data_IF_005631746132
#
_entry.id   IF_005631746132
#
_cell.length_a   1.000
_cell.length_b   1.000
_cell.length_c   1.000
_cell.angle_alpha   90.00
_cell.angle_beta   90.00
_cell.angle_gamma   90.00
#
_symmetry.space_group_name_H-M   'P 1'
#
loop_
_entity.id
_entity.type
_entity.pdbx_description
1 polymer ?
#
# COMPACT_ATOMS: atom_id res chain seq x y z
N UNK A 1 -42.12 -15.03 12.58
CA UNK A 1 -42.04 -13.49 12.56
C UNK A 1 -42.37 -13.20 14.14
N UNK A 2 -41.52 -12.46 14.76
CA UNK A 2 -41.47 -11.92 16.30
C UNK A 2 -40.06 -10.78 16.05
N UNK A 3 -40.52 -9.95 16.13
CA UNK A 3 -39.87 -8.53 16.17
C UNK A 3 -39.37 -8.40 17.46
N UNK A 4 -37.85 -7.91 18.02
CA UNK A 4 -37.54 -7.83 19.18
C UNK A 4 -37.06 -6.40 19.21
N UNK A 5 -37.74 -5.70 19.70
CA UNK A 5 -37.39 -3.94 19.93
C UNK A 5 -36.04 -3.55 21.10
N UNK A 6 -35.20 -2.51 20.18
CA UNK A 6 -33.74 -1.96 21.29
C UNK A 6 -34.70 -1.28 22.08
N UNK A 7 -33.85 -1.66 23.43
CA UNK A 7 -33.80 -0.17 24.09
C UNK A 7 -33.34 1.02 23.64
N UNK A 8 -33.87 2.11 23.90
CA UNK A 8 -33.23 3.95 24.03
C UNK A 8 -32.83 3.68 25.28
N UNK A 9 -31.57 4.64 25.23
CA UNK A 9 -31.09 5.00 26.38
C UNK A 9 -31.23 6.58 26.50
N UNK A 10 -32.24 6.94 27.35
CA UNK A 10 -32.11 8.88 27.70
C UNK A 10 -31.25 9.22 29.08
N UNK A 11 -30.89 10.01 28.13
CA UNK A 11 -29.54 11.45 28.82
C UNK A 11 -30.30 11.49 30.45
N UNK A 12 -29.89 11.88 31.13
CA UNK A 12 -29.67 12.32 32.83
C UNK A 12 -28.67 13.43 32.67
N UNK A 13 -29.46 14.76 33.08
CA UNK A 13 -28.82 15.91 33.65
C UNK A 13 -28.37 15.86 34.91
N UNK A 14 -27.12 16.67 35.17
CA UNK A 14 -26.93 16.96 36.45
C UNK A 14 -26.59 18.51 36.55
N UNK A 15 -27.10 19.39 37.49
CA UNK A 15 -27.36 20.69 37.41
C UNK A 15 -25.96 20.91 38.84
N UNK A 16 -25.35 22.47 38.16
CA UNK A 16 -25.52 23.40 38.92
C UNK A 16 -24.69 23.37 40.65
N UNK A 17 -23.51 24.33 40.94
CA UNK A 17 -23.23 25.08 42.14
C UNK A 17 -22.49 26.12 41.51
N UNK A 18 -22.95 27.35 41.68
CA UNK A 18 -22.77 28.76 41.80
C UNK A 18 -21.55 28.95 42.65
N UNK A 19 -20.71 30.04 42.03
CA UNK A 19 -19.89 31.02 42.95
C UNK A 19 -19.16 32.34 42.71
N UNK A 20 -20.38 33.32 42.60
CA UNK A 20 -20.41 34.65 42.59
C UNK A 20 -19.40 35.35 42.64
N UNK A 21 -18.17 36.18 41.57
CA UNK A 21 -18.00 37.15 42.00
C UNK A 21 -18.29 38.34 41.27
N UNK A 22 -18.79 39.55 41.68
CA UNK A 22 -19.59 40.37 41.28
C UNK A 22 -18.50 41.59 40.34
N UNK A 23 -18.85 42.41 39.36
CA UNK A 23 -18.04 43.44 38.14
C UNK A 23 -19.31 43.89 37.46
N UNK A 24 -19.12 45.19 36.94
CA UNK A 24 -20.04 46.23 36.93
C UNK A 24 -20.99 46.36 35.68
N UNK A 25 -22.03 47.10 35.50
CA UNK A 25 -22.79 47.63 34.52
C UNK A 25 -22.48 47.21 32.94
N UNK A 26 -23.38 46.46 32.32
CA UNK A 26 -24.14 46.60 31.41
C UNK A 26 -23.62 47.22 30.03
N UNK A 27 -22.58 46.93 29.05
CA UNK A 27 -23.45 47.62 28.35
C UNK A 27 -24.09 47.04 26.73
N UNK A 28 -24.61 47.53 25.99
CA UNK A 28 -25.42 46.73 24.93
C UNK A 28 -25.62 45.95 24.27
N UNK A 29 -25.68 44.61 24.12
CA UNK A 29 -25.63 43.91 23.07
C UNK A 29 -24.97 44.08 21.76
N UNK A 30 -24.07 43.68 21.33
CA UNK A 30 -23.90 43.85 19.97
C UNK A 30 -24.39 43.07 18.88
N UNK A 31 -25.02 43.23 17.89
CA UNK A 31 -25.54 42.10 17.16
C UNK A 31 -24.09 40.93 16.18
N UNK A 32 -24.91 40.01 16.92
CA UNK A 32 -23.80 38.92 15.99
C UNK A 32 -24.42 38.46 15.01
N UNK A 33 -23.03 38.25 14.00
CA UNK A 33 -23.67 38.23 11.95
C UNK A 33 -24.50 36.52 12.22
N UNK A 34 -25.40 36.20 11.82
CA UNK A 34 -26.17 35.54 10.88
C UNK A 34 -24.94 34.81 10.23
N UNK A 35 -25.18 33.38 10.57
CA UNK A 35 -23.93 32.58 9.66
C UNK A 35 -24.98 32.46 8.34
N UNK A 36 -24.43 32.75 6.93
CA UNK A 36 -24.84 32.39 5.92
C UNK A 36 -24.58 30.92 5.57
N UNK A 37 -25.97 30.43 5.15
CA UNK A 37 -26.08 29.62 4.65
C UNK A 37 -25.28 28.96 3.40
N UNK A 38 -24.18 28.35 3.12
CA UNK A 38 -23.38 27.56 2.31
C UNK A 38 -24.34 26.83 1.34
N UNK A 39 -25.04 27.12 0.27
CA UNK A 39 -25.15 26.13 -0.20
C UNK A 39 -23.91 25.10 -1.12
N UNK A 40 -23.71 23.61 -0.57
CA UNK A 40 -22.99 22.96 -1.67
C UNK A 40 -23.92 22.69 -2.82
N UNK A 41 -23.25 23.28 -3.96
CA UNK A 41 -23.06 22.88 -4.99
C UNK A 41 -22.29 21.70 -5.59
N UNK A 42 -23.25 20.78 -6.02
CA UNK A 42 -22.46 19.20 -6.10
C UNK A 42 -20.75 19.76 -6.76
N UNK A 43 -20.10 19.05 -6.81
CA UNK A 43 -18.68 19.57 -7.16
C UNK A 43 -18.69 18.63 -8.50
N UNK A 44 -19.46 18.78 -10.06
CA UNK A 44 -19.12 18.13 -11.07
C UNK A 44 -17.99 18.66 -12.00
N UNK A 45 -16.81 17.77 -11.68
CA UNK A 45 -15.47 18.07 -12.29
C UNK A 45 -14.33 17.48 -11.94
N UNK A 46 -14.17 15.85 -12.15
CA UNK A 46 -12.80 15.61 -12.32
C UNK A 46 -11.81 16.53 -12.70
N UNK A 47 -11.08 17.33 -11.82
CA UNK A 47 -9.57 17.76 -11.81
C UNK A 47 -9.01 16.46 -11.93
N UNK A 48 -7.92 16.67 -13.03
CA UNK A 48 -6.55 16.34 -13.48
C UNK A 48 -5.97 16.23 -11.61
N UNK A 49 -5.79 15.49 -11.14
CA UNK A 49 -5.11 15.94 -9.86
C UNK A 49 -3.59 15.84 -10.36
N UNK A 50 -3.21 17.15 -9.87
CA UNK A 50 -1.46 16.94 -10.12
C UNK A 50 -0.54 16.42 -9.89
N UNK A 51 0.40 15.87 -11.01
CA UNK A 51 1.10 14.91 -9.95
C UNK A 51 1.55 15.03 -8.48
N UNK A 52 1.48 14.30 -7.19
CA UNK A 52 2.00 13.84 -6.22
C UNK A 52 2.97 14.19 -6.16
N UNK A 53 3.93 14.31 -5.17
CA UNK A 53 5.53 14.59 -5.19
C UNK A 53 5.76 12.60 -5.01
N UNK A 54 5.05 11.94 -4.79
CA UNK A 54 5.31 10.66 -4.71
C UNK A 54 5.04 9.41 -6.00
N UNK A 55 3.78 10.40 -6.78
CA UNK A 55 3.89 9.68 -8.39
C UNK A 55 4.85 10.18 -8.95
N UNK A 56 5.41 11.87 -8.85
CA UNK A 56 6.52 12.03 -9.44
C UNK A 56 7.53 11.33 -9.42
N UNK A 57 8.01 10.82 -8.05
CA UNK A 57 9.10 9.94 -7.09
C UNK A 57 9.15 8.72 -8.38
N UNK A 58 8.27 8.36 -8.24
CA UNK A 58 7.70 6.86 -8.88
C UNK A 58 8.21 7.06 -10.36
N UNK A 59 7.79 7.66 -11.08
CA UNK A 59 7.93 8.28 -12.58
C UNK A 59 9.71 8.46 -13.00
N UNK A 60 10.22 9.18 -11.70
CA UNK A 60 11.46 9.04 -11.70
C UNK A 60 12.04 7.97 -11.89
N UNK A 61 11.79 7.21 -10.91
CA UNK A 61 12.63 6.05 -10.25
C UNK A 61 12.47 5.01 -12.25
N UNK A 62 10.85 5.31 -12.62
CA UNK A 62 10.64 3.91 -13.81
C UNK A 62 11.66 4.79 -15.22
N UNK A 63 11.90 6.11 -15.02
CA UNK A 63 12.59 6.69 -16.02
C UNK A 63 14.03 6.17 -15.69
N UNK A 64 14.68 6.60 -14.53
CA UNK A 64 15.96 5.54 -14.22
C UNK A 64 15.90 4.16 -14.78
N UNK A 65 14.74 3.18 -14.49
CA UNK A 65 15.09 1.79 -14.92
C UNK A 65 14.81 1.77 -16.49
N UNK A 66 14.07 2.74 -16.94
CA UNK A 66 14.07 2.56 -18.80
C UNK A 66 15.49 3.09 -19.28
N UNK A 67 16.23 3.73 -18.92
CA UNK A 67 17.19 4.54 -19.02
C UNK A 67 18.22 3.56 -18.99
N UNK A 68 18.27 2.45 -18.21
CA UNK A 68 19.27 1.30 -17.61
C UNK A 68 20.49 2.13 -16.60
N UNK A 69 19.82 3.33 -15.89
CA UNK A 69 20.50 3.88 -14.66
C UNK A 69 20.46 3.42 -13.54
N UNK A 70 20.99 2.34 -13.24
CA UNK A 70 21.29 1.79 -11.64
C UNK A 70 21.62 3.16 -10.32
N UNK A 71 22.22 3.97 -11.05
CA UNK A 71 23.12 4.73 -10.05
C UNK A 71 22.15 5.28 -9.61
N UNK A 72 20.87 6.26 -10.65
CA UNK A 72 20.03 6.95 -10.14
C UNK A 72 18.96 6.09 -9.65
N UNK A 73 18.67 4.59 -9.84
CA UNK A 73 17.63 4.58 -9.25
C UNK A 73 18.09 3.88 -7.49
N UNK A 74 19.47 3.61 -7.66
CA UNK A 74 19.41 3.20 -6.14
C UNK A 74 19.41 4.31 -5.57
N UNK A 75 20.20 5.16 -5.83
CA UNK A 75 19.39 6.84 -5.18
C UNK A 75 18.61 7.47 -4.63
N UNK A 76 17.33 6.56 -5.07
CA UNK A 76 15.96 6.59 -4.97
C UNK A 76 15.26 6.01 -4.07
N UNK A 77 15.86 4.47 -3.60
CA UNK A 77 15.84 3.88 -2.50
C UNK A 77 16.20 4.07 -1.25
N UNK A 78 15.26 4.04 -0.08
CA UNK A 78 15.95 3.69 1.15
C UNK A 78 17.05 2.75 1.57
N UNK A 79 17.43 3.32 2.97
CA UNK A 79 18.43 3.01 3.49
C UNK A 79 18.06 1.16 3.20
N UNK A 80 16.99 1.34 3.84
CA UNK A 80 16.63 0.14 4.06
C UNK A 80 16.50 -0.76 3.23
N UNK A 81 15.50 -0.06 1.99
CA UNK A 81 15.69 -1.14 0.90
C UNK A 81 17.02 -1.36 0.00
N UNK A 82 18.17 -0.42 -0.12
CA UNK A 82 19.42 -0.42 -0.24
C UNK A 82 20.32 -1.74 0.71
N UNK A 83 20.00 -1.87 1.98
CA UNK A 83 20.35 -3.07 2.61
C UNK A 83 19.67 -4.18 2.53
N UNK A 84 18.65 -4.28 2.04
CA UNK A 84 18.08 -5.66 1.36
C UNK A 84 18.74 -5.74 0.10
N UNK A 85 19.00 -5.23 -0.26
CA UNK A 85 19.85 -5.44 -1.84
C UNK A 85 21.78 -6.05 -1.64
N UNK A 86 21.53 -5.87 -0.34
CA UNK A 86 22.77 -6.27 0.60
C UNK A 86 24.40 -5.45 -0.38
N UNK A 87 24.10 -4.68 -1.15
CA UNK A 87 25.33 -4.09 -1.83
C UNK A 87 24.66 -3.70 -2.87
N UNK A 88 25.43 -1.86 -3.30
CA UNK A 88 25.12 -1.08 -4.54
C UNK A 88 25.66 -2.20 -5.96
N UNK A 89 26.83 -3.16 -6.32
CA UNK A 89 27.25 -4.28 -6.70
C UNK A 89 26.19 -5.02 -7.31
N UNK A 90 25.27 -5.61 -5.77
CA UNK A 90 24.24 -6.63 -5.97
C UNK A 90 22.71 -6.05 -6.83
N UNK A 91 22.80 -4.84 -6.28
CA UNK A 91 21.61 -4.73 -6.98
C UNK A 91 21.88 -3.77 -8.41
N UNK A 92 23.26 -3.96 -8.75
CA UNK A 92 23.05 -3.36 -9.92
C UNK A 92 23.31 -4.75 -11.40
N UNK A 93 23.84 -5.88 -10.48
CA UNK A 93 23.68 -7.31 -11.24
C UNK A 93 22.42 -7.92 -11.23
N UNK A 94 21.51 -7.44 -10.69
CA UNK A 94 20.03 -7.98 -10.75
C UNK A 94 19.16 -6.98 -11.51
N UNK A 95 19.83 -5.55 -11.76
CA UNK A 95 18.86 -4.36 -11.98
C UNK A 95 18.20 -5.00 -13.63
N UNK A 96 17.08 -4.62 -13.15
CA UNK A 96 16.33 -5.10 -14.51
C UNK A 96 15.76 -6.47 -14.48
N UNK A 97 15.59 -7.61 -13.48
CA UNK A 97 15.47 -8.68 -12.96
C UNK A 97 15.03 -9.32 -11.51
N UNK A 98 15.10 -10.54 -11.40
CA UNK A 98 15.04 -10.47 -9.83
C UNK A 98 14.02 -9.96 -9.03
N UNK A 99 13.03 -9.62 -9.18
CA UNK A 99 11.92 -8.46 -8.57
C UNK A 99 12.56 -7.33 -8.94
N UNK A 100 12.81 -6.60 -9.59
CA UNK A 100 12.94 -5.34 -10.31
C UNK A 100 12.09 -5.26 -11.78
N UNK A 101 11.48 -4.24 -12.00
CA UNK A 101 10.94 -3.78 -13.28
C UNK A 101 12.14 -4.00 -14.43
N UNK A 102 12.01 -4.81 -15.59
CA UNK A 102 12.81 -4.22 -16.52
C UNK A 102 12.79 -2.92 -16.88
N UNK A 103 13.68 -2.65 -18.07
CA UNK A 103 13.48 -1.55 -18.93
C UNK A 103 12.49 -1.77 -19.76
N UNK A 104 12.13 -2.62 -20.25
CA UNK A 104 10.77 -3.05 -20.46
C UNK A 104 9.80 -2.65 -20.03
N UNK A 105 9.35 -3.21 -19.15
CA UNK A 105 8.28 -3.36 -18.38
C UNK A 105 7.87 -1.61 -17.93
N UNK A 106 9.38 -1.01 -17.75
CA UNK A 106 9.44 0.04 -17.16
C UNK A 106 8.84 0.84 -18.47
N UNK A 107 8.55 0.66 -19.17
CA UNK A 107 8.32 1.31 -20.74
C UNK A 107 7.09 1.37 -20.56
N UNK A 108 6.47 0.13 -20.32
CA UNK A 108 5.13 0.00 -20.55
C UNK A 108 4.52 0.94 -19.17
N UNK A 109 5.09 0.81 -18.03
CA UNK A 109 3.97 1.23 -16.95
C UNK A 109 4.21 3.11 -16.84
N UNK A 110 5.49 3.40 -17.31
CA UNK A 110 5.52 4.96 -17.57
C UNK A 110 4.38 5.24 -18.72
N UNK A 111 3.62 4.72 -19.48
CA UNK A 111 2.37 4.84 -20.51
C UNK A 111 1.20 4.81 -19.51
N UNK A 112 0.92 4.08 -18.76
CA UNK A 112 -0.27 4.41 -17.87
C UNK A 112 -0.47 5.12 -16.96
N UNK A 113 -1.53 5.98 -16.52
CA UNK A 113 -1.46 6.54 -14.95
C UNK A 113 -1.64 5.74 -13.58
N UNK A 114 -0.80 6.17 -13.24
CA UNK A 114 -0.78 5.47 -11.46
C UNK A 114 -2.10 5.56 -10.75
N UNK A 115 -2.20 5.02 -10.14
CA UNK A 115 -3.00 5.04 -9.25
C UNK A 115 -1.85 5.24 -7.35
N UNK A 116 -2.62 6.18 -6.44
CA UNK A 116 -1.95 6.46 -5.73
C UNK A 116 -2.98 6.21 -3.97
N UNK A 117 -2.43 5.62 -3.57
CA UNK A 117 -3.21 5.32 -1.98
C UNK A 117 -2.50 5.42 -0.99
N UNK A 118 -3.15 5.73 0.32
CA UNK A 118 -2.49 6.21 1.81
C UNK A 118 -2.52 4.79 2.17
N UNK A 119 -1.28 4.13 2.70
CA UNK A 119 -0.80 3.62 3.79
C UNK A 119 -1.62 3.28 5.40
N UNK A 120 -1.55 2.20 6.26
CA UNK A 120 -1.83 2.21 6.97
C UNK A 120 -1.27 3.43 8.17
N UNK A 121 -2.40 3.86 9.31
CA UNK A 121 -1.69 5.16 9.66
C UNK A 121 -1.09 6.43 9.18
N UNK A 122 -1.03 6.23 7.99
CA UNK A 122 -0.06 7.64 6.60
C UNK A 122 1.28 6.80 7.01
N UNK A 123 1.84 5.46 7.27
CA UNK A 123 2.77 5.28 7.37
C UNK A 123 3.58 5.89 5.68
N UNK A 124 3.10 5.63 4.54
CA UNK A 124 3.47 5.46 3.33
C UNK A 124 2.65 5.99 2.47
N UNK A 125 2.51 6.00 0.90
CA UNK A 125 1.78 5.95 0.15
C UNK A 125 2.46 5.27 -0.65
N UNK A 126 1.24 4.29 -1.19
CA UNK A 126 1.21 3.38 -2.17
C UNK A 126 0.95 3.59 -3.95
N UNK A 127 1.80 3.51 -4.73
CA UNK A 127 2.16 3.78 -6.10
C UNK A 127 1.53 2.65 -6.58
N UNK A 128 1.00 2.58 -7.93
CA UNK A 128 0.28 1.30 -8.10
C UNK A 128 0.36 1.45 -9.92
N UNK A 129 0.58 0.79 -10.94
CA UNK A 129 0.62 1.09 -11.86
C UNK A 129 0.26 -0.31 -12.60
N UNK A 130 -0.84 -0.20 -13.98
CA UNK A 130 -1.36 -1.83 -13.94
C UNK A 130 -1.49 -1.28 -15.70
N UNK A 131 -0.74 -2.76 -16.74
CA UNK A 131 -0.78 -2.63 -18.16
C UNK A 131 -1.00 -3.65 -18.96
N UNK A 132 -2.12 -4.44 -18.69
CA UNK A 132 -2.82 -5.52 -18.81
C UNK A 132 -1.99 -6.66 -18.09
N UNK A 133 -0.93 -7.09 -18.57
CA UNK A 133 -0.76 -8.64 -17.79
C UNK A 133 0.44 -8.10 -16.91
N UNK A 134 0.83 -7.25 -16.93
CA UNK A 134 1.87 -6.60 -15.89
C UNK A 134 1.32 -5.32 -15.22
N UNK A 135 1.50 -5.72 -13.87
CA UNK A 135 1.51 -4.63 -12.43
C UNK A 135 2.67 -4.68 -11.68
N UNK A 136 2.42 -3.50 -11.18
CA UNK A 136 3.45 -3.58 -10.09
C UNK A 136 3.28 -1.80 -9.32
N UNK A 137 3.79 -2.43 -7.91
CA UNK A 137 3.74 -0.85 -6.66
C UNK A 137 4.95 -0.76 -6.39
N UNK A 138 4.82 0.66 -5.44
CA UNK A 138 5.82 1.41 -4.88
C UNK A 138 5.33 1.77 -3.43
N UNK A 139 6.32 1.56 -2.38
CA UNK A 139 5.84 2.11 -1.62
C UNK A 139 6.91 3.37 -1.53
N UNK A 140 6.21 4.43 -1.38
CA UNK A 140 7.22 6.13 -1.23
C UNK A 140 6.94 6.52 0.10
N UNK A 141 7.85 6.42 0.94
CA UNK A 141 7.67 6.76 2.75
C UNK A 141 9.00 8.32 2.61
N UNK A 142 8.16 9.33 3.63
CA UNK A 142 8.83 10.49 4.02
C UNK A 142 10.27 9.32 4.93
N UNK A 143 11.42 10.18 4.63
CA UNK A 143 12.55 9.72 5.86
C UNK A 143 13.05 11.13 6.49
N UNK A 144 14.31 11.04 6.66
CA UNK A 144 15.12 12.00 7.28
C UNK A 144 16.17 12.28 6.56
N UNK A 145 16.00 11.75 5.12
CA UNK A 145 16.76 11.74 3.77
C UNK A 145 15.57 12.46 2.84
N UNK A 146 14.16 12.82 3.17
CA UNK A 146 13.59 13.37 2.52
C UNK A 146 12.28 11.87 1.49
N UNK A 147 11.78 11.78 0.79
CA UNK A 147 10.60 11.12 -0.06
C UNK A 147 11.47 9.99 -0.49
N UNK A 148 11.69 8.37 0.08
CA UNK A 148 12.57 7.84 -0.96
C UNK A 148 11.78 6.52 -1.14
N UNK A 149 12.21 5.43 -1.62
CA UNK A 149 11.22 4.03 -2.14
C UNK A 149 11.02 2.53 -1.31
N UNK A 150 10.86 2.18 -0.40
CA UNK A 150 10.90 1.31 -0.64
C UNK A 150 10.38 -0.13 -1.52
N UNK A 151 11.63 0.06 -2.28
CA UNK A 151 11.60 -0.71 -3.26
C UNK A 151 12.69 -1.84 -3.06
N UNK A 152 12.14 -3.28 -3.42
CA UNK A 152 12.54 -4.45 -3.01
C UNK A 152 13.02 -5.03 -3.75
N UNK A 153 14.92 -5.70 -3.53
CA UNK A 153 15.60 -6.48 -4.76
C UNK A 153 15.69 -7.54 -3.95
N UNK A 154 15.16 -8.73 -4.57
CA UNK A 154 15.19 -10.09 -4.64
C UNK A 154 16.74 -10.43 -4.06
N UNK A 155 16.80 -11.15 -2.96
CA UNK A 155 18.70 -11.12 -2.55
C UNK A 155 18.98 -12.13 -3.59
N UNK A 156 20.15 -11.86 -3.83
CA UNK A 156 21.17 -13.31 -4.19
C UNK A 156 21.05 -14.23 -3.82
N UNK A 157 20.67 -14.52 -2.93
CA UNK A 157 21.04 -15.02 -1.56
C UNK A 157 19.72 -16.64 -1.76
N UNK A 158 18.76 -16.44 -2.26
CA UNK A 158 18.00 -17.42 -2.25
C UNK A 158 16.46 -16.96 -2.31
N UNK A 159 15.69 -18.14 -2.70
CA UNK A 159 14.21 -18.18 -3.01
C UNK A 159 13.55 -17.41 -1.86
N UNK A 160 12.67 -15.95 -2.94
CA UNK A 160 12.10 -15.42 -1.33
C UNK A 160 11.14 -16.34 -0.79
N UNK A 161 10.76 -15.51 0.11
CA UNK A 161 10.06 -16.55 1.38
C UNK A 161 8.56 -16.70 0.99
N UNK A 162 8.15 -16.08 0.03
CA UNK A 162 6.63 -15.92 -0.40
C UNK A 162 6.50 -16.42 -1.89
N UNK A 163 5.12 -17.01 -2.16
CA UNK A 163 4.18 -17.11 -3.35
C UNK A 163 2.98 -16.80 -3.56
N UNK A 164 2.54 -16.49 -4.67
CA UNK A 164 0.97 -16.27 -4.45
C UNK A 164 0.20 -17.57 -5.21
N UNK A 165 -0.30 -18.00 -4.63
CA UNK A 165 -0.78 -19.19 -4.63
C UNK A 165 -2.29 -19.01 -5.68
N UNK A 166 -3.18 -17.96 -5.71
CA UNK A 166 -3.75 -17.61 -6.93
C UNK A 166 -3.56 -15.90 -7.11
N UNK A 167 -3.12 -15.46 -8.11
CA UNK A 167 -2.83 -16.59 -9.16
C UNK A 167 -1.50 -17.36 -8.79
N UNK A 168 -1.18 -18.11 -9.63
CA UNK A 168 -0.26 -19.12 -8.74
C UNK A 168 1.18 -18.61 -9.70
N UNK A 169 1.57 -17.91 -9.10
CA UNK A 169 2.82 -16.76 -9.82
C UNK A 169 4.07 -17.07 -8.70
N UNK A 170 5.23 -17.36 -9.24
CA UNK A 170 6.34 -17.52 -8.75
C UNK A 170 6.35 -15.80 -8.24
N UNK A 171 7.30 -16.10 -6.76
CA UNK A 171 7.09 -14.83 -5.73
C UNK A 171 7.73 -12.92 -7.03
N UNK A 172 8.47 -13.41 -7.78
CA UNK A 172 9.04 -12.48 -8.50
C UNK A 172 9.52 -13.11 -10.07
N UNK A 173 8.40 -13.87 -10.53
CA UNK A 173 8.57 -14.74 -12.17
C UNK A 173 7.83 -14.23 -12.74
N UNK A 174 7.82 -13.14 -14.01
CA UNK A 174 7.20 -12.71 -15.32
C UNK A 174 6.92 -14.02 -15.59
N UNK A 175 6.66 -15.02 -15.16
CA UNK A 175 5.77 -16.25 -16.30
C UNK A 175 4.82 -15.38 -17.60
N UNK A 176 5.32 -16.04 -18.80
CA UNK A 176 4.74 -15.16 -19.96
C UNK A 176 3.92 -16.76 -20.44
N UNK A 177 2.67 -16.39 -20.36
CA UNK A 177 1.59 -15.63 -20.32
C UNK A 177 1.84 -15.93 -18.93
N UNK A 178 1.16 -15.22 -18.01
CA UNK A 178 1.07 -14.74 -16.53
C UNK A 178 -0.55 -15.67 -16.09
N UNK A 179 0.32 -16.23 -15.15
CA UNK A 179 -0.93 -17.27 -14.63
C UNK A 179 -2.44 -16.91 -14.53
N UNK A 180 -3.50 -17.17 -15.37
CA UNK A 180 -4.42 -16.29 -14.67
C UNK A 180 -5.18 -16.90 -13.03
N UNK A 181 -5.75 -16.10 -12.91
CA UNK A 181 -7.12 -15.98 -11.18
C UNK A 181 -7.86 -16.81 -11.22
N UNK A 182 -7.74 -17.39 -10.55
CA UNK A 182 -8.97 -18.65 -10.30
C UNK A 182 -9.98 -17.90 -9.55
N UNK A 183 -11.00 -16.81 -10.40
CA UNK A 183 -12.00 -16.92 -9.50
C UNK A 183 -12.74 -17.47 -8.39
N UNK A 184 -12.92 -18.36 -8.90
CA UNK A 184 -13.84 -19.36 -7.70
C UNK A 184 -13.00 -19.75 -5.76
N UNK A 185 -11.71 -18.84 -5.68
CA UNK A 185 -11.16 -19.55 -4.53
C UNK A 185 -10.55 -17.97 -4.42
N UNK A 186 -10.17 -17.29 -3.43
CA UNK A 186 -9.52 -16.14 -2.29
C UNK A 186 -7.88 -16.10 -3.47
N UNK A 187 -7.82 -14.64 -3.55
CA UNK A 187 -6.57 -14.70 -4.41
C UNK A 187 -5.69 -14.66 -3.00
N UNK A 188 -4.77 -15.42 -3.13
CA UNK A 188 -3.88 -15.89 -2.01
C UNK A 188 -2.11 -15.58 -1.79
N UNK A 189 -1.69 -15.10 -0.63
CA UNK A 189 0.13 -15.54 -0.68
C UNK A 189 0.02 -16.84 0.35
N UNK A 190 1.31 -17.06 0.11
CA UNK A 190 1.62 -18.53 1.47
C UNK A 190 3.18 -17.73 1.88
N UNK A 191 3.60 -17.70 3.04
CA UNK A 191 5.01 -17.59 3.19
C UNK A 191 5.42 -18.49 4.07
N UNK A 192 6.25 -19.40 3.59
CA UNK A 192 7.02 -19.87 4.69
C UNK A 192 7.95 -19.11 5.60
N UNK A 193 7.61 -20.49 6.73
CA UNK A 193 8.72 -20.23 7.65
C UNK A 193 10.18 -20.02 7.79
N UNK A 194 10.76 -18.63 8.36
CA UNK A 194 12.65 -18.99 8.99
C UNK A 194 12.40 -20.25 9.01
N UNK A 195 13.64 -20.57 8.72
CA UNK A 195 14.50 -22.03 8.44
C UNK A 195 14.79 -22.54 10.28
N UNK A 196 15.25 -21.20 10.69
CA UNK A 196 15.58 -21.11 11.87
C UNK A 196 14.91 -20.65 13.14
N UNK A 197 13.81 -20.28 12.94
CA UNK A 197 12.82 -19.92 13.98
C UNK A 197 13.47 -18.36 14.60
N UNK A 198 14.22 -17.75 13.79
CA UNK A 198 14.34 -16.53 14.06
C UNK A 198 13.56 -15.62 13.27
N UNK A 199 12.95 -14.72 13.78
CA UNK A 199 12.01 -13.40 12.87
C UNK A 199 13.34 -12.65 12.59
N UNK A 200 14.51 -12.99 12.90
CA UNK A 200 16.15 -12.06 12.62
C UNK A 200 16.33 -12.29 11.28
N UNK A 201 16.66 -11.38 10.70
CA UNK A 201 18.08 -11.74 9.56
C UNK A 201 17.26 -11.98 8.22
N UNK A 202 15.76 -12.22 8.27
CA UNK A 202 15.24 -12.58 7.01
C UNK A 202 14.71 -10.59 6.24
N UNK A 203 15.52 -10.97 5.13
CA UNK A 203 15.61 -9.16 3.93
C UNK A 203 14.29 -9.08 3.55
N UNK A 204 13.35 -10.03 3.48
CA UNK A 204 11.86 -9.84 3.19
C UNK A 204 11.29 -9.73 3.83
N UNK A 205 11.17 -10.14 5.29
CA UNK A 205 10.64 -10.38 6.58
C UNK A 205 9.11 -11.45 6.66
N UNK A 206 8.73 -11.53 7.77
CA UNK A 206 7.79 -13.28 8.02
C UNK A 206 6.97 -12.23 8.34
N UNK A 207 5.62 -11.58 7.97
CA UNK A 207 4.64 -11.09 8.24
C UNK A 207 3.65 -11.42 9.58
N UNK A 208 3.67 -10.39 9.98
CA UNK A 208 2.75 -10.35 11.81
C UNK A 208 1.72 -9.76 11.29
N UNK A 209 1.90 -8.82 10.28
CA UNK A 209 0.71 -7.87 9.86
C UNK A 209 0.77 -7.79 8.32
N UNK A 210 -0.34 -7.33 7.42
CA UNK A 210 0.11 -7.03 6.63
C UNK A 210 -1.66 -6.22 5.67
N UNK A 211 -1.47 -5.91 4.59
CA UNK A 211 -2.53 -5.20 3.91
C UNK A 211 -2.62 -5.09 2.41
N UNK A 212 -3.58 -4.98 1.86
CA UNK A 212 -3.84 -5.49 0.33
C UNK A 212 -4.87 -4.32 -0.28
N UNK A 213 -4.23 -3.88 -1.40
CA UNK A 213 -5.53 -3.40 -2.02
C UNK A 213 -5.46 -3.59 -3.49
N UNK A 214 -6.46 -3.61 -4.02
CA UNK A 214 -6.62 -3.38 -5.27
C UNK A 214 -7.25 -2.22 -6.09
N UNK A 215 -6.52 -1.79 -7.22
CA UNK A 215 -6.46 -0.87 -7.96
C UNK A 215 -6.50 0.36 -6.55
N UNK A 216 -5.51 0.29 -6.29
CA UNK A 216 -5.80 1.94 -4.73
C UNK A 216 -6.64 1.71 -3.42
N UNK A 217 -7.66 1.24 -3.80
CA UNK A 217 -8.85 0.57 -3.20
C UNK A 217 -8.32 -0.41 -1.58
N UNK A 218 -7.89 -0.10 -0.65
CA UNK A 218 -8.04 -1.31 0.32
C UNK A 218 -8.59 -2.15 0.81
N UNK A 219 -8.49 -3.20 0.49
CA UNK A 219 -9.37 -4.66 0.83
C UNK A 219 -8.88 -5.33 2.07
N UNK A 220 -10.18 -5.77 3.05
CA UNK A 220 -10.01 -6.85 3.98
C UNK A 220 -8.86 -8.23 3.60
N UNK A 221 -7.83 -8.61 4.68
CA UNK A 221 -6.91 -9.04 4.37
C UNK A 221 -7.00 -10.16 5.98
N UNK A 222 -7.20 -11.44 5.05
CA UNK A 222 -7.08 -12.28 6.39
C UNK A 222 -5.87 -12.78 6.83
N UNK A 223 -5.09 -12.95 7.54
CA UNK A 223 -3.71 -13.75 8.03
C UNK A 223 -3.65 -14.93 8.92
N UNK A 224 -3.67 -15.92 8.10
CA UNK A 224 -3.81 -17.53 9.06
C UNK A 224 -2.15 -18.29 9.30
N UNK A 225 -2.20 -19.06 9.95
CA UNK A 225 -1.42 -20.06 10.02
C UNK A 225 -1.40 -21.03 9.09
N UNK A 226 -0.37 -21.40 8.64
CA UNK A 226 -0.27 -22.49 7.28
C UNK A 226 0.81 -23.58 7.82
N UNK A 227 0.48 -24.46 8.06
CA UNK A 227 1.22 -25.66 8.36
C UNK A 227 2.42 -24.93 9.08
N UNK A 228 3.83 -24.78 9.01
CA UNK A 228 4.40 -23.97 9.65
C UNK A 228 4.84 -22.61 9.25
N UNK A 229 4.31 -22.36 8.02
CA UNK A 229 4.62 -20.77 8.03
C UNK A 229 2.81 -20.12 7.73
N UNK A 230 3.02 -19.43 6.68
CA UNK A 230 1.17 -18.20 7.25
C UNK A 230 0.83 -18.16 5.83
N UNK A 231 -0.34 -17.58 5.38
CA UNK A 231 -1.28 -17.61 4.80
C UNK A 231 -2.38 -16.65 4.38
N UNK A 232 -1.73 -16.18 3.40
CA UNK A 232 -3.21 -14.78 3.48
C UNK A 232 -3.76 -14.87 2.24
N UNK A 233 -5.22 -14.40 2.74
CA UNK A 233 -6.27 -14.71 2.33
C UNK A 233 -6.73 -13.16 1.71
N UNK A 234 -7.11 -12.50 0.96
CA UNK A 234 -7.81 -11.87 0.32
C UNK A 234 -9.34 -11.64 0.24
N UNK A 235 -10.01 -10.34 0.92
CA UNK A 235 -11.44 -11.07 0.25
C UNK A 235 -11.90 -10.32 -0.44
N UNK A 236 -11.87 -11.29 -1.63
CA UNK A 236 -12.50 -10.37 -2.91
C UNK A 236 -13.92 -10.25 -2.91
N UNK A 237 -14.45 -10.55 -2.11
CA UNK A 237 -16.11 -10.89 -2.25
C UNK A 237 -17.27 -9.86 -2.54
N UNK A 238 -16.50 -8.60 -2.12
CA UNK A 238 -16.94 -7.41 -2.94
C UNK A 238 -15.91 -6.85 -4.50
N UNK A 239 -15.20 -7.92 -4.78
CA UNK A 239 -14.51 -7.58 -5.89
C UNK A 239 -15.30 -7.93 -7.18
N UNK A 240 -15.87 -6.61 -8.27
CA UNK A 240 -15.97 -7.53 -9.62
C UNK A 240 -15.37 -7.35 -10.59
N UNK A 241 -15.09 -8.36 -11.04
CA UNK A 241 -14.42 -7.99 -12.45
C UNK A 241 -14.90 -8.03 -13.37
N UNK A 242 -15.59 -6.43 -13.63
CA UNK A 242 -16.88 -6.11 -14.60
C UNK A 242 -16.15 -5.05 -15.95
N UNK A 243 -14.54 -5.08 -15.93
CA UNK A 243 -14.23 -3.84 -17.19
C UNK A 243 -13.20 -4.80 -18.08
N UNK A 244 -12.77 -5.82 -17.72
CA UNK A 244 -12.06 -6.65 -18.71
C UNK A 244 -10.61 -5.92 -19.04
N UNK A 245 -10.48 -5.24 -17.67
CA UNK A 245 -8.97 -4.61 -17.71
C UNK A 245 -8.56 -5.17 -16.19
N UNK A 246 -7.30 -5.78 -16.53
CA UNK A 246 -6.40 -6.37 -15.02
C UNK A 246 -6.72 -5.74 -14.01
N UNK A 247 -6.72 -5.55 -12.68
CA UNK A 247 -6.16 -4.37 -11.72
C UNK A 247 -4.67 -4.83 -11.28
N UNK A 248 -4.26 -4.00 -10.56
CA UNK A 248 -3.21 -4.33 -9.38
C UNK A 248 -3.50 -4.82 -8.47
N UNK A 249 -3.47 -5.59 -7.86
CA UNK A 249 -3.86 -6.32 -6.47
C UNK A 249 -2.11 -6.45 -5.88
N UNK A 250 -2.03 -5.55 -4.76
CA UNK A 250 -1.14 -5.20 -4.11
C UNK A 250 -1.00 -5.80 -2.80
N UNK A 251 -0.17 -6.53 -2.29
CA UNK A 251 -0.19 -7.02 -0.87
C UNK A 251 1.59 -6.20 -0.05
N UNK A 252 1.08 -5.51 1.01
CA UNK A 252 2.14 -4.66 1.39
C UNK A 252 2.25 -5.53 2.90
N UNK A 253 3.09 -5.73 3.85
CA UNK A 253 3.39 -6.02 4.90
C UNK A 253 5.14 -5.02 5.90
N UNK A 254 4.89 -5.15 6.97
CA UNK A 254 6.18 -4.47 7.36
C UNK A 254 7.35 -5.55 7.31
N UNK A 255 8.95 -5.25 7.84
CA UNK A 255 9.72 -6.47 8.08
C UNK A 255 9.72 -6.30 9.53
N UNK A 256 8.94 -7.28 10.15
CA UNK A 256 9.34 -7.31 11.80
C UNK A 256 8.57 -6.03 12.10
N UNK A 257 8.18 -6.19 13.69
CA UNK A 257 7.13 -5.41 14.05
C UNK A 257 7.42 -3.93 14.82
N UNK A 258 9.02 -3.78 14.79
CA UNK A 258 9.59 -2.41 15.31
C UNK A 258 10.50 -1.78 13.83
N UNK A 259 10.58 -2.45 12.78
CA UNK A 259 11.42 -2.14 11.77
C UNK A 259 10.74 -0.98 10.80
N UNK A 260 11.09 -0.07 10.13
CA UNK A 260 10.55 1.08 9.43
C UNK A 260 10.62 0.62 7.84
N UNK A 261 10.92 -0.57 7.72
CA UNK A 261 10.97 -1.44 6.41
C UNK A 261 9.65 -2.16 5.67
N UNK A 262 9.17 -1.67 4.88
CA UNK A 262 8.05 -1.93 4.03
C UNK A 262 8.59 -3.12 2.92
N UNK A 263 7.37 -4.13 2.34
CA UNK A 263 7.56 -4.97 1.58
C UNK A 263 6.35 -4.72 0.57
N UNK A 264 6.22 -5.27 -0.49
CA UNK A 264 5.08 -5.23 -1.21
C UNK A 264 5.60 -6.34 -2.58
N UNK A 265 4.28 -7.12 -2.75
CA UNK A 265 4.41 -8.00 -4.31
C UNK A 265 3.42 -7.83 -4.54
N UNK A 266 2.78 -7.61 -6.04
CA UNK A 266 2.19 -7.04 -6.93
C UNK A 266 1.85 -8.12 -8.28
N UNK A 267 0.59 -8.09 -8.54
CA UNK A 267 0.04 -8.96 -10.05
C UNK A 267 -1.42 -8.57 -10.47
N UNK A 268 -1.40 -8.38 -11.59
CA UNK A 268 -2.41 -8.17 -12.39
C UNK A 268 -3.18 -9.37 -12.29
N UNK A 269 -4.95 -9.20 -11.87
CA UNK A 269 -5.28 -9.59 -11.59
C UNK A 269 -6.85 -9.57 -12.21
#
# INVERSE_FOLDING_TARGET
MRIRTLPLVLIASSAVVLTSCTGPDEAPPVPLPVPSSVETSPASGSAAEADTAETALVAAYLDAVAARDADAAWAMLTPEAQASAGSRESYVASFGGAGTVSPEEAERLRAVEPVSAEGPEGAFTLVSAVDGDLADAWIVRETDQGLLLDDHVVPSTGATPYEWRNPAAGPEESADPAPAVDTSRPLSVAFAAPEDGADGDGLVGYPDTAWAWIDGVEVPVALAAAGSGRLLELDTSAWTDDDETPDAVTLVWQVGGDSPAWRSTTVAA
#
